data_IF_965961665108
#
_entry.id   IF_965961665108
#
_cell.length_a   1.000
_cell.length_b   1.000
_cell.length_c   1.000
_cell.angle_alpha   90.00
_cell.angle_beta   90.00
_cell.angle_gamma   90.00
#
_symmetry.space_group_name_H-M   'P 1'
#
loop_
_entity.id
_entity.type
_entity.pdbx_description
1 polymer ?
#
# COMPACT_ATOMS: atom_id res chain seq x y z
N UNK A 1 -5.49 -2.73 -3.78
CA UNK A 1 -5.22 -1.80 -2.84
C UNK A 1 -6.52 -1.43 -1.94
N UNK A 2 -6.93 0.09 -2.45
CA UNK A 2 -8.11 1.03 -2.07
C UNK A 2 -9.34 -0.16 -2.37
N UNK A 3 -9.32 -0.94 -3.34
CA UNK A 3 -10.70 -1.89 -3.54
C UNK A 3 -10.37 -3.04 -2.50
N UNK A 4 -9.65 -3.28 -1.74
CA UNK A 4 -9.45 -4.17 -0.62
C UNK A 4 -9.27 -3.49 0.50
N UNK A 5 -9.44 -2.21 0.65
CA UNK A 5 -9.60 -1.53 2.26
C UNK A 5 -8.58 -1.14 2.53
N UNK A 6 -7.31 -1.11 1.93
CA UNK A 6 -5.60 -0.91 2.34
C UNK A 6 -5.67 0.69 1.39
N UNK A 7 -5.49 1.50 2.35
CA UNK A 7 -4.98 3.21 1.81
C UNK A 7 -3.57 3.33 1.93
N UNK A 8 -3.15 3.65 0.70
CA UNK A 8 -1.68 3.85 0.32
C UNK A 8 -1.48 5.44 0.25
N UNK A 9 -0.49 5.92 0.51
CA UNK A 9 -0.41 7.61 0.15
C UNK A 9 0.66 7.39 -1.20
N UNK A 10 0.31 8.07 -2.10
CA UNK A 10 1.29 8.47 -3.45
C UNK A 10 2.17 9.43 -3.09
N UNK A 11 3.21 9.35 -3.44
CA UNK A 11 3.97 10.43 -3.50
C UNK A 11 4.84 11.21 -4.35
N UNK A 12 3.92 10.93 -5.46
CA UNK A 12 4.77 12.19 -6.90
C UNK A 12 4.91 13.43 -6.83
N UNK A 13 4.59 13.96 -5.62
CA UNK A 13 5.11 15.55 -5.08
C UNK A 13 6.11 15.43 -4.75
N UNK A 14 6.99 14.41 -4.59
CA UNK A 14 8.38 14.50 -4.13
C UNK A 14 9.69 13.77 -5.18
N UNK A 15 9.00 14.17 -6.55
CA UNK A 15 9.91 13.37 -7.67
C UNK A 15 9.78 11.88 -7.70
N UNK A 16 8.77 11.69 -6.91
CA UNK A 16 8.63 9.79 -7.07
C UNK A 16 7.11 9.62 -7.29
N UNK A 17 7.26 9.34 -8.99
CA UNK A 17 5.49 9.49 -10.21
C UNK A 17 5.14 7.92 -9.78
N UNK A 18 6.46 7.04 -9.74
CA UNK A 18 6.14 5.61 -9.44
C UNK A 18 5.87 4.90 -8.00
N UNK A 19 6.15 5.65 -7.04
CA UNK A 19 6.17 5.27 -5.76
C UNK A 19 5.11 5.53 -4.85
N UNK A 20 4.62 5.14 -3.53
CA UNK A 20 3.59 5.00 -2.86
C UNK A 20 4.36 4.45 -1.44
N UNK A 21 3.76 5.25 -0.45
CA UNK A 21 4.33 5.54 0.62
C UNK A 21 3.34 4.87 1.62
N UNK A 22 3.97 3.51 1.87
CA UNK A 22 2.91 2.57 3.45
C UNK A 22 3.16 3.02 4.37
N UNK A 23 2.58 3.05 5.82
CA UNK A 23 2.78 3.52 6.66
C UNK A 23 2.59 1.82 7.14
N UNK A 24 3.72 2.01 8.06
CA UNK A 24 3.46 0.61 9.30
C UNK A 24 2.67 0.34 10.33
N UNK A 25 1.97 -0.60 10.42
CA UNK A 25 0.80 -0.35 11.56
C UNK A 25 1.21 -1.63 12.48
N UNK A 26 0.17 -1.99 12.99
CA UNK A 26 0.29 -3.58 13.44
C UNK A 26 0.24 -4.69 12.68
N UNK A 27 0.63 -5.69 13.34
CA UNK A 27 1.28 -7.11 12.59
C UNK A 27 -0.23 -7.17 11.79
N UNK A 28 -1.14 -7.51 12.31
CA UNK A 28 -2.55 -7.63 11.42
C UNK A 28 -2.68 -7.24 9.97
N UNK A 29 -2.50 -5.45 10.42
CA UNK A 29 -2.58 -4.00 9.39
C UNK A 29 -1.69 -4.91 8.21
N UNK A 30 -0.40 -5.14 8.53
CA UNK A 30 1.10 -5.25 7.87
C UNK A 30 0.40 -6.69 7.32
N UNK A 31 -0.09 -7.54 7.51
CA UNK A 31 -0.66 -9.03 6.96
C UNK A 31 -1.37 -8.71 5.80
N UNK A 32 -2.48 -7.62 6.24
CA UNK A 32 -3.66 -7.64 5.13
C UNK A 32 -3.01 -6.63 4.05
N UNK A 33 -2.51 -6.00 4.21
CA UNK A 33 -1.62 -4.92 3.23
C UNK A 33 -0.89 -6.13 2.28
N UNK A 34 -0.09 -7.00 2.87
CA UNK A 34 0.79 -8.06 2.10
C UNK A 34 -0.36 -8.48 1.59
N UNK A 35 -1.24 -9.32 1.86
CA UNK A 35 -1.97 -9.96 1.28
C UNK A 35 -2.37 -9.40 -0.21
N UNK A 36 -3.21 -8.41 0.40
CA UNK A 36 -3.85 -6.91 -0.94
C UNK A 36 -3.10 -6.91 -1.82
N UNK A 37 -1.49 -6.67 -1.69
CA UNK A 37 -0.37 -6.07 -2.49
C UNK A 37 0.08 -7.36 -3.11
N UNK A 38 -0.31 -9.15 -3.14
CA UNK A 38 -0.37 -9.59 -3.83
C UNK A 38 -1.19 -9.98 -4.50
N UNK A 39 -2.51 -9.47 -4.69
CA UNK A 39 -3.68 -9.98 -5.59
C UNK A 39 -3.29 -8.72 -6.29
N UNK A 40 -2.63 -7.55 -6.52
CA UNK A 40 -2.62 -6.46 -6.87
C UNK A 40 -1.51 -6.56 -7.95
N UNK A 41 -0.53 -7.41 -7.92
CA UNK A 41 0.64 -7.77 -8.98
C UNK A 41 0.42 -8.89 -9.54
N UNK A 42 -0.55 -9.56 -8.88
CA UNK A 42 -1.12 -10.85 -10.10
C UNK A 42 -1.62 -10.49 -11.11
#
# INVERSE_FOLDING_TARGET
LLRQGVIVRPIAAYGMPHWLRVSIGLPEENARFIAALKQALA
#
